data_IF_663277042818
#
_entry.id   IF_663277042818
#
_cell.length_a   1.000
_cell.length_b   1.000
_cell.length_c   1.000
_cell.angle_alpha   90.00
_cell.angle_beta   90.00
_cell.angle_gamma   90.00
#
_symmetry.space_group_name_H-M   'P 1'
#
loop_
_entity.id
_entity.type
_entity.pdbx_description
1 polymer ?
#
# COMPACT_ATOMS: atom_id res chain seq x y z
N UNK A 1 -1.08 5.52 10.57
CA UNK A 1 -0.43 4.47 10.84
C UNK A 1 1.09 5.38 10.55
N UNK A 2 1.09 5.63 9.64
CA UNK A 2 3.11 5.94 9.41
C UNK A 2 3.54 7.20 9.76
N UNK A 3 3.05 8.26 10.44
CA UNK A 3 3.84 9.06 11.17
C UNK A 3 3.40 9.12 12.85
N UNK A 4 2.75 7.94 12.65
CA UNK A 4 2.39 8.08 14.54
C UNK A 4 3.87 7.04 14.45
N UNK A 5 4.24 6.00 13.56
CA UNK A 5 5.10 4.99 13.54
C UNK A 5 6.42 5.98 13.68
N UNK A 6 6.85 7.34 12.67
CA UNK A 6 7.74 7.93 12.76
C UNK A 6 7.66 8.37 13.82
N UNK A 7 7.33 9.28 14.57
CA UNK A 7 7.34 10.29 15.79
C UNK A 7 8.05 9.26 16.92
N UNK A 8 7.00 7.82 17.05
CA UNK A 8 7.21 6.75 17.62
C UNK A 8 8.75 6.41 17.65
N UNK A 9 9.56 6.41 16.41
CA UNK A 9 11.02 5.80 16.82
C UNK A 9 11.61 7.03 16.66
N UNK A 10 11.48 8.52 15.70
CA UNK A 10 11.89 9.75 16.52
C UNK A 10 12.68 9.89 18.03
N UNK A 11 11.06 9.62 18.54
CA UNK A 11 11.54 9.82 20.07
C UNK A 11 12.44 8.77 20.99
N UNK A 12 12.49 7.43 20.12
CA UNK A 12 12.97 6.28 21.28
C UNK A 12 11.77 5.80 21.91
N UNK A 13 10.18 6.46 22.01
CA UNK A 13 9.21 5.97 22.72
C UNK A 13 8.75 4.30 22.89
N UNK A 14 10.07 3.11 22.15
CA UNK A 14 9.97 2.02 22.30
C UNK A 14 9.94 1.42 23.71
N UNK A 15 10.27 2.54 24.81
CA UNK A 15 10.33 1.84 26.08
C UNK A 15 9.22 1.96 26.65
N UNK A 16 8.43 2.66 26.17
CA UNK A 16 6.84 3.10 27.29
C UNK A 16 5.99 2.16 26.64
N UNK A 17 5.43 1.03 27.55
CA UNK A 17 4.22 0.21 26.80
C UNK A 17 3.03 0.92 26.41
N UNK A 18 2.66 1.75 27.23
CA UNK A 18 1.31 2.68 26.32
C UNK A 18 1.27 3.50 25.05
N UNK A 19 2.87 3.47 24.53
CA UNK A 19 2.84 3.77 23.38
C UNK A 19 2.99 2.93 22.24
N UNK A 20 4.24 1.69 22.99
CA UNK A 20 4.17 0.70 21.26
C UNK A 20 2.70 0.03 21.74
N UNK A 21 1.82 -0.34 22.61
CA UNK A 21 0.99 -1.03 22.14
C UNK A 21 -0.29 -0.64 21.71
N UNK A 22 -0.83 1.10 21.20
CA UNK A 22 -1.02 1.67 19.97
C UNK A 22 -0.83 1.23 19.12
N UNK A 23 0.60 1.61 18.70
CA UNK A 23 1.21 1.31 17.55
C UNK A 23 1.74 -0.16 16.66
N UNK A 24 1.08 -1.12 17.91
CA UNK A 24 1.11 -2.30 17.22
C UNK A 24 -0.19 -2.61 16.57
N UNK A 25 -1.29 -1.91 17.33
CA UNK A 25 -2.33 -1.88 16.22
C UNK A 25 -2.68 -1.72 14.94
N UNK A 26 -1.65 -0.06 15.22
CA UNK A 26 -2.09 0.28 13.96
C UNK A 26 -0.91 -0.81 12.86
N UNK A 27 -0.25 -1.17 13.07
CA UNK A 27 0.64 -1.84 12.22
C UNK A 27 -0.38 -3.39 11.90
N UNK A 28 -0.98 -3.97 13.10
CA UNK A 28 -2.18 -4.94 12.65
C UNK A 28 -3.24 -4.43 11.97
N UNK A 29 -3.38 -3.48 11.65
CA UNK A 29 -4.87 -2.80 10.83
C UNK A 29 -3.98 -2.68 9.36
N UNK A 30 -3.10 -2.33 9.02
CA UNK A 30 -2.36 -2.44 7.93
C UNK A 30 -2.38 -3.77 6.94
N UNK A 31 -1.50 -5.01 7.92
CA UNK A 31 -1.85 -6.24 7.95
C UNK A 31 -3.31 -6.51 7.02
N UNK A 32 -4.42 -6.12 8.45
CA UNK A 32 -5.69 -6.13 7.63
C UNK A 32 -6.27 -5.54 6.53
N UNK A 33 -5.86 -4.90 6.20
CA UNK A 33 -6.19 -4.19 5.00
C UNK A 33 -5.60 -4.50 4.09
N UNK A 34 -4.20 -5.18 4.27
CA UNK A 34 -3.99 -6.13 3.22
C UNK A 34 -4.77 -7.27 3.06
N UNK A 35 -5.05 -8.00 4.18
CA UNK A 35 -6.19 -9.26 4.05
C UNK A 35 -7.44 -8.89 3.16
N UNK A 36 -7.68 -7.70 3.38
CA UNK A 36 -9.17 -7.35 3.01
C UNK A 36 -9.07 -7.33 1.98
N UNK A 37 -8.35 -6.32 1.08
CA UNK A 37 -8.11 -5.97 -0.02
C UNK A 37 -7.48 -6.78 -1.18
N UNK A 38 -6.10 -7.51 -1.10
CA UNK A 38 -6.44 -8.55 -2.09
C UNK A 38 -7.21 -9.42 -1.95
N UNK A 39 -7.91 -10.10 -0.69
CA UNK A 39 -9.04 -10.83 -1.03
C UNK A 39 -10.28 -10.47 -1.67
N UNK A 40 -10.89 -9.25 -1.53
CA UNK A 40 -11.73 -8.42 -2.40
C UNK A 40 -11.20 -8.33 -3.90
N UNK A 41 -10.28 -8.20 -4.17
CA UNK A 41 -9.84 -8.05 -5.36
C UNK A 41 -10.09 -9.40 -6.21
N UNK A 42 -9.09 -10.39 -5.34
CA UNK A 42 -9.49 -11.60 -6.15
C UNK A 42 -10.95 -12.73 -5.71
N UNK A 43 -11.96 -11.90 -5.30
CA UNK A 43 -12.72 -12.13 -5.48
C UNK A 43 -13.86 -11.63 -6.36
N UNK A 44 -13.26 -10.65 -6.73
CA UNK A 44 -14.07 -9.88 -7.58
C UNK A 44 -14.12 -9.78 -9.01
N UNK A 45 -12.81 -9.76 -9.03
CA UNK A 45 -11.67 -9.66 -10.43
C UNK A 45 -11.10 -11.13 -10.49
N UNK A 46 -11.44 -12.45 -9.74
CA UNK A 46 -10.96 -13.36 -10.53
C UNK A 46 -9.09 -13.61 -11.15
N UNK A 47 -8.50 -12.22 -11.29
CA UNK A 47 -7.28 -12.53 -12.08
C UNK A 47 -6.36 -13.05 -11.07
N UNK A 48 -6.02 -14.17 -11.45
CA UNK A 48 -4.46 -15.01 -11.01
C UNK A 48 -3.44 -14.68 -11.85
N UNK A 49 -3.05 -13.41 -12.74
CA UNK A 49 -2.06 -13.29 -13.65
C UNK A 49 -0.24 -12.94 -12.69
N UNK A 50 0.03 -13.53 -13.44
CA UNK A 50 1.78 -13.20 -12.32
C UNK A 50 2.04 -11.82 -13.10
N UNK A 51 1.81 -11.07 -13.77
CA UNK A 51 1.79 -9.60 -14.09
C UNK A 51 1.56 -9.14 -12.89
N UNK A 52 0.28 -9.43 -11.72
CA UNK A 52 0.14 -8.68 -10.29
C UNK A 52 1.30 -8.97 -9.42
N UNK A 53 1.60 -9.86 -9.61
CA UNK A 53 2.41 -10.43 -8.48
C UNK A 53 3.69 -10.04 -8.58
N UNK A 54 3.61 -9.78 -9.47
CA UNK A 54 4.95 -9.43 -10.10
C UNK A 54 5.38 -7.50 -9.57
N UNK A 55 4.36 -7.19 -9.85
CA UNK A 55 3.82 -5.25 -9.29
C UNK A 55 3.99 -5.43 -8.40
N UNK A 56 3.21 -6.13 -7.50
CA UNK A 56 2.95 -6.41 -6.08
C UNK A 56 4.54 -6.55 -5.21
N UNK A 57 5.05 -7.61 -5.69
CA UNK A 57 6.26 -8.28 -4.83
C UNK A 57 7.37 -6.78 -5.37
N UNK A 58 7.43 -6.52 -6.64
CA UNK A 58 8.72 -5.21 -7.04
C UNK A 58 8.73 -3.73 -6.49
N UNK A 59 7.28 -3.37 -6.49
CA UNK A 59 6.64 -2.55 -5.81
C UNK A 59 7.23 -2.45 -4.00
N UNK A 60 7.00 -3.17 -3.41
CA UNK A 60 7.12 -3.56 -2.16
C UNK A 60 8.53 -3.96 -1.75
N UNK A 61 9.76 -3.71 -2.45
CA UNK A 61 10.45 -4.66 -2.08
C UNK A 61 11.49 -4.03 -2.69
N UNK A 62 11.48 -3.23 -3.97
CA UNK A 62 12.29 -2.53 -5.08
C UNK A 62 13.50 -1.62 -3.87
N UNK A 63 12.92 -0.72 -2.88
CA UNK A 63 13.47 0.15 -2.11
C UNK A 63 14.29 -0.34 -0.96
N UNK A 64 13.81 -1.48 -0.54
CA UNK A 64 14.60 -2.33 0.69
C UNK A 64 15.61 -2.89 -0.07
N UNK A 65 15.74 -3.91 -1.09
CA UNK A 65 16.38 -4.22 -1.85
C UNK A 65 17.75 -3.68 -2.38
N UNK A 66 17.54 -2.67 -2.75
CA UNK A 66 18.14 -1.01 -3.29
C UNK A 66 18.82 -0.82 -2.02
N UNK A 67 18.08 -0.42 -1.16
CA UNK A 67 19.07 0.02 0.32
C UNK A 67 19.80 -0.78 1.01
N UNK A 68 19.28 -2.29 0.78
CA UNK A 68 20.04 -3.00 1.66
C UNK A 68 21.58 -3.37 0.85
N UNK A 69 21.79 -3.27 -0.12
CA UNK A 69 22.99 -3.50 -1.54
C UNK A 69 23.72 -2.29 -1.08
N UNK A 70 22.98 -1.07 -1.41
CA UNK A 70 23.43 0.22 -1.07
C UNK A 70 24.06 0.41 0.64
N UNK A 71 23.68 0.14 1.20
CA UNK A 71 24.31 0.37 2.86
C UNK A 71 24.92 -0.62 3.34
N UNK A 72 25.22 -1.92 2.01
CA UNK A 72 25.34 -3.49 3.05
C UNK A 72 24.83 -3.47 4.51
N UNK A 73 23.34 -3.51 4.71
CA UNK A 73 22.81 -4.02 5.38
C UNK A 73 22.05 -5.26 5.24
N UNK A 74 21.55 -6.24 6.50
CA UNK A 74 20.79 -7.31 5.52
C UNK A 74 19.46 -6.96 5.77
N UNK A 75 18.37 -7.35 4.55
CA UNK A 75 17.44 -7.01 3.89
C UNK A 75 16.24 -7.24 5.10
N UNK A 76 16.33 -8.54 6.07
CA UNK A 76 15.84 -8.55 7.68
C UNK A 76 15.46 -7.29 8.37
N UNK A 77 16.13 -6.55 8.42
CA UNK A 77 16.28 -5.54 9.11
C UNK A 77 15.18 -4.53 8.60
N UNK A 78 14.90 -4.73 7.17
CA UNK A 78 13.33 -3.96 7.02
C UNK A 78 11.90 -4.85 7.03
N UNK A 79 12.00 -5.70 7.86
CA UNK A 79 11.44 -6.50 7.75
C UNK A 79 9.51 -6.44 7.85
N UNK A 80 9.13 -5.10 7.55
CA UNK A 80 7.80 -5.06 7.03
C UNK A 80 7.51 -5.02 6.13
N UNK A 81 8.52 -4.75 5.14
CA UNK A 81 8.34 -5.50 3.24
C UNK A 81 8.75 -6.89 3.51
N UNK A 82 9.53 -7.55 3.56
CA UNK A 82 9.28 -9.11 3.56
C UNK A 82 7.50 -9.65 4.21
N UNK A 83 7.62 -9.06 5.66
CA UNK A 83 6.30 -9.70 5.60
C UNK A 83 5.06 -9.29 5.13
N UNK A 84 4.99 -8.11 4.23
CA UNK A 84 3.55 -7.86 3.84
C UNK A 84 4.00 -8.53 2.48
N UNK A 85 4.98 -8.80 2.04
CA UNK A 85 5.28 -9.92 0.74
C UNK A 85 4.93 -11.04 0.95
N UNK A 86 4.95 -11.99 1.90
CA UNK A 86 4.68 -13.42 2.76
C UNK A 86 3.35 -13.19 2.92
N UNK A 87 2.30 -12.31 3.62
CA UNK A 87 1.29 -12.02 3.35
C UNK A 87 0.71 -12.49 2.20
N UNK A 88 0.68 -11.30 1.24
CA UNK A 88 0.59 -11.16 0.07
C UNK A 88 0.52 -12.59 -0.57
N UNK A 89 2.01 -13.36 -0.57
CA UNK A 89 1.86 -14.47 -1.20
C UNK A 89 1.00 -15.80 -0.61
N UNK A 90 0.87 -15.62 0.92
CA UNK A 90 -0.01 -16.50 0.86
C UNK A 90 -1.71 -16.27 1.02
N UNK A 91 -1.94 -15.12 0.42
CA UNK A 91 -3.42 -14.63 0.39
C UNK A 91 -3.35 -15.09 -0.86
N UNK A 92 -2.70 -15.00 -1.73
CA UNK A 92 -2.54 -15.37 -3.43
C UNK A 92 -2.55 -16.99 -3.55
N UNK A 93 -2.15 -17.71 -2.86
CA UNK A 93 -2.17 -18.95 -3.01
C UNK A 93 -2.96 -19.61 -2.30
N UNK A 94 -3.54 -19.31 -1.13
CA UNK A 94 -4.77 -19.67 -0.64
C UNK A 94 -5.85 -18.94 -1.60
N UNK A 95 -6.21 -17.86 -2.29
CA UNK A 95 -7.12 -17.56 -3.43
C UNK A 95 -6.86 -18.08 -4.54
N UNK A 96 -6.05 -18.69 -5.25
CA UNK A 96 -5.23 -19.47 -6.07
C UNK A 96 -6.23 -20.66 -6.25
N UNK A 97 -5.47 -21.74 -5.27
CA UNK A 97 -5.95 -22.89 -4.65
C UNK A 97 -7.50 -23.09 -4.97
N UNK A 98 -7.87 -23.76 -5.76
CA UNK A 98 -8.94 -24.41 -5.95
C UNK A 98 -10.24 -22.96 -6.87
N UNK A 99 -9.27 -22.15 -7.14
CA UNK A 99 -10.31 -20.89 -8.30
C UNK A 99 -11.57 -20.78 -8.67
N UNK A 100 -11.82 -22.18 -9.09
CA UNK A 100 -12.71 -22.17 -9.99
C UNK A 100 -14.18 -22.55 -8.80
N UNK A 101 -13.62 -22.45 -7.62
CA UNK A 101 -14.83 -23.45 -6.45
C UNK A 101 -14.81 -21.99 -5.70
N UNK A 102 -14.52 -20.13 -5.89
CA UNK A 102 -13.96 -19.65 -5.09
C UNK A 102 -15.73 -18.92 -4.21
N UNK A 103 -16.69 -19.17 -5.59
CA UNK A 103 -17.88 -18.54 -5.15
C UNK A 103 -18.79 -19.88 -4.46
N UNK A 104 -18.12 -20.87 -3.91
CA UNK A 104 -19.23 -21.40 -2.65
C UNK A 104 -18.36 -20.95 -1.25
N UNK A 105 -19.13 -19.61 -0.89
CA UNK A 105 -18.68 -19.39 0.75
C UNK A 105 -18.01 -20.53 1.35
N UNK A 106 -18.87 -21.84 1.74
CA UNK A 106 -18.71 -22.91 2.50
C UNK A 106 -16.84 -23.11 2.46
N UNK A 107 -16.86 -23.49 0.62
CA UNK A 107 -15.41 -23.98 0.45
C UNK A 107 -14.46 -22.67 0.29
N UNK A 108 -14.97 -21.56 0.33
CA UNK A 108 -14.09 -20.24 0.45
C UNK A 108 -13.77 -20.43 1.82
N UNK A 109 -14.82 -20.68 3.00
CA UNK A 109 -14.16 -20.77 4.24
C UNK A 109 -13.47 -21.63 5.14
N UNK A 110 -13.45 -22.75 4.04
CA UNK A 110 -13.08 -24.04 4.68
C UNK A 110 -11.31 -23.90 4.37
N UNK A 111 -11.22 -23.05 3.20
CA UNK A 111 -9.82 -23.39 2.40
C UNK A 111 -8.99 -21.78 3.43
N UNK A 112 -9.71 -21.16 4.02
CA UNK A 112 -9.30 -19.94 4.83
C UNK A 112 -8.33 -20.62 6.08
N UNK A 113 -9.52 -21.87 6.33
CA UNK A 113 -9.43 -22.35 7.77
C UNK A 113 -8.06 -23.16 7.90
N UNK A 114 -8.20 -23.94 6.38
CA UNK A 114 -6.79 -24.91 6.21
C UNK A 114 -5.52 -23.99 6.15
N UNK A 115 -5.59 -22.72 5.25
CA UNK A 115 -4.74 -21.76 4.76
C UNK A 115 -3.87 -21.14 6.79
N UNK A 116 -5.26 -21.07 7.26
CA UNK A 116 -5.04 -20.45 8.78
C UNK A 116 -4.01 -21.67 9.52
N UNK A 117 -4.50 -22.80 9.59
CA UNK A 117 -3.78 -23.84 10.04
C UNK A 117 -2.62 -24.53 9.66
N UNK A 118 -2.40 -24.50 8.44
CA UNK A 118 -1.08 -24.47 7.51
C UNK A 118 0.18 -23.45 8.19
N UNK A 119 -0.38 -22.37 7.92
CA UNK A 119 0.39 -21.16 8.62
C UNK A 119 1.01 -21.33 9.49
N UNK A 120 0.24 -21.51 10.94
CA UNK A 120 0.04 -21.44 12.24
C UNK A 120 1.08 -22.55 12.60
N UNK A 121 0.83 -23.78 11.62
CA UNK A 121 2.20 -25.51 12.20
C UNK A 121 3.44 -24.63 11.36
N UNK A 122 3.53 -24.15 10.25
CA UNK A 122 4.41 -23.72 10.00
C UNK A 122 5.46 -22.62 10.71
N UNK A 123 4.85 -21.95 11.21
CA UNK A 123 5.67 -20.67 11.82
C UNK A 123 6.13 -21.35 13.82
N UNK A 124 4.90 -22.22 13.79
CA UNK A 124 5.22 -23.09 15.56
C UNK A 124 6.62 -23.50 15.23
N UNK A 125 6.16 -24.33 14.03
CA UNK A 125 7.93 -25.46 13.98
C UNK A 125 8.97 -25.11 13.27
N UNK A 126 9.77 -24.57 14.45
CA UNK A 126 10.96 -23.41 14.19
C UNK A 126 12.19 -24.06 13.19
N UNK A 127 12.00 -25.50 13.36
CA UNK A 127 13.01 -26.61 12.74
C UNK A 127 12.64 -26.75 10.88
N UNK A 128 11.28 -26.52 10.75
CA UNK A 128 10.88 -26.01 8.97
C UNK A 128 11.69 -24.75 8.09
N UNK A 129 11.45 -23.91 9.04
CA UNK A 129 11.86 -22.31 9.03
C UNK A 129 13.31 -22.51 9.11
N UNK A 130 14.15 -22.86 9.71
CA UNK A 130 15.41 -23.15 9.90
C UNK A 130 16.08 -23.93 8.77
N UNK A 131 15.81 -25.17 8.02
CA UNK A 131 15.98 -26.15 7.26
C UNK A 131 15.55 -24.70 5.80
N UNK A 132 14.40 -23.89 5.73
CA UNK A 132 14.66 -23.14 4.58
C UNK A 132 15.53 -22.08 4.66
N UNK A 133 15.62 -21.46 5.82
CA UNK A 133 16.96 -20.04 6.10
C UNK A 133 18.63 -20.91 5.65
N UNK A 134 18.21 -22.06 6.09
CA UNK A 134 19.85 -22.60 5.67
C UNK A 134 20.26 -22.90 4.37
N UNK A 135 19.09 -23.52 3.77
CA UNK A 135 18.95 -23.71 2.41
C UNK A 135 19.20 -22.01 1.48
N UNK A 136 18.25 -21.31 1.65
CA UNK A 136 18.57 -19.74 1.20
C UNK A 136 19.93 -19.31 1.62
N UNK A 137 20.52 -19.56 2.57
CA UNK A 137 21.93 -18.89 2.54
C UNK A 137 23.06 -19.80 2.25
N UNK A 138 22.71 -21.00 1.95
CA UNK A 138 23.62 -22.14 1.09
C UNK A 138 23.33 -21.69 -0.46
N UNK A 139 22.31 -21.26 -0.92
CA UNK A 139 21.60 -21.16 -2.22
C UNK A 139 22.08 -19.89 -2.57
N UNK A 140 21.53 -18.94 -1.80
CA UNK A 140 21.52 -17.66 -2.40
C UNK A 140 22.37 -16.46 -1.63
N UNK A 141 23.33 -17.23 -0.23
CA UNK A 141 23.99 -16.31 0.87
C UNK A 141 23.10 -15.09 1.29
N UNK A 142 21.88 -15.66 1.79
CA UNK A 142 21.31 -14.91 2.97
C UNK A 142 20.87 -15.30 4.10
N UNK A 143 21.65 -15.02 4.86
CA UNK A 143 21.76 -14.71 6.52
C UNK A 143 20.53 -14.35 7.29
N UNK A 144 19.18 -15.26 7.25
CA UNK A 144 18.28 -14.92 8.04
C UNK A 144 17.94 -15.44 9.26
N UNK A 145 17.41 -14.67 10.42
CA UNK A 145 17.21 -15.27 12.09
C UNK A 145 15.92 -15.90 11.77
N UNK A 146 15.61 -17.11 11.72
CA UNK A 146 14.14 -17.78 12.19
C UNK A 146 13.84 -17.55 13.31
N UNK A 147 13.93 -17.44 14.22
CA UNK A 147 13.80 -16.65 15.62
C UNK A 147 12.93 -15.29 15.71
N UNK A 148 13.49 -14.76 15.01
CA UNK A 148 12.99 -13.02 15.22
C UNK A 148 12.12 -13.05 13.84
N UNK A 149 12.20 -14.18 13.28
CA UNK A 149 11.20 -13.77 11.81
C UNK A 149 9.57 -14.82 12.48
N UNK A 150 9.86 -15.35 13.05
CA UNK A 150 9.00 -16.31 13.99
C UNK A 150 7.97 -15.51 14.82
N UNK A 151 8.86 -14.59 16.01
CA UNK A 151 8.47 -13.47 16.80
C UNK A 151 7.25 -12.74 15.79
N UNK A 152 7.97 -12.01 14.86
CA UNK A 152 7.54 -10.86 13.86
C UNK A 152 5.78 -11.58 13.42
N UNK A 153 5.88 -12.52 12.93
CA UNK A 153 4.65 -12.54 12.11
C UNK A 153 4.11 -13.49 13.02
N UNK A 154 4.48 -14.01 14.36
CA UNK A 154 3.26 -14.97 15.24
C UNK A 154 2.56 -13.34 15.81
N UNK A 155 3.25 -12.44 16.03
CA UNK A 155 2.89 -11.44 16.58
C UNK A 155 1.26 -10.96 15.92
N UNK A 156 1.67 -11.11 14.80
CA UNK A 156 0.08 -10.34 13.60
C UNK A 156 -0.72 -11.42 12.96
N UNK A 157 -0.51 -12.52 13.53
CA UNK A 157 -0.96 -13.83 12.39
C UNK A 157 -2.26 -14.11 12.21
N UNK A 158 -3.15 -13.68 13.40
CA UNK A 158 -4.78 -13.71 12.55
C UNK A 158 -5.46 -12.86 12.42
N UNK A 159 -4.75 -11.66 12.43
CA UNK A 159 -5.06 -10.33 11.72
C UNK A 159 -5.20 -10.09 10.40
N UNK A 160 -4.69 -10.75 9.61
CA UNK A 160 -4.71 -11.04 8.16
C UNK A 160 -5.70 -11.92 7.51
N UNK A 161 -6.60 -13.33 8.61
CA UNK A 161 -7.32 -14.16 8.34
C UNK A 161 -8.60 -13.16 9.09
N UNK A 162 -8.52 -12.20 9.47
CA UNK A 162 -9.78 -11.48 10.05
C UNK A 162 -10.37 -10.32 9.01
N UNK A 163 -8.87 -9.89 8.44
CA UNK A 163 -9.26 -9.47 7.07
C UNK A 163 -9.86 -9.94 5.60
N UNK A 164 -9.23 -11.12 5.27
CA UNK A 164 -9.93 -11.90 4.75
C UNK A 164 -11.74 -12.06 4.89
N UNK A 165 -11.96 -12.82 6.29
CA UNK A 165 -13.33 -12.86 6.66
C UNK A 165 -14.42 -11.45 6.64
N UNK A 166 -13.45 -10.08 7.05
CA UNK A 166 -14.58 -9.15 6.69
C UNK A 166 -14.37 -8.78 5.27
N UNK A 167 -13.73 -9.12 4.24
CA UNK A 167 -13.71 -8.62 3.12
C UNK A 167 -15.16 -9.60 2.61
N UNK A 168 -14.87 -10.83 2.86
CA UNK A 168 -16.44 -12.50 2.55
C UNK A 168 -17.59 -11.66 3.20
N UNK A 169 -17.46 -11.13 4.45
CA UNK A 169 -18.86 -11.04 5.32
C UNK A 169 -18.73 -9.20 4.14
N UNK A 170 -18.07 -8.45 4.10
CA UNK A 170 -19.16 -6.88 3.02
C UNK A 170 -19.59 -7.75 2.03
N UNK A 171 -18.68 -8.42 1.08
CA UNK A 171 -19.15 -9.18 -0.37
C UNK A 171 -20.98 -9.39 0.30
N UNK A 172 -21.05 -10.63 1.36
CA UNK A 172 -21.99 -11.37 1.49
C UNK A 172 -23.05 -10.46 2.08
N UNK A 173 -22.68 -9.39 3.02
CA UNK A 173 -24.24 -8.58 3.08
C UNK A 173 -24.84 -7.92 1.89
N UNK A 174 -23.71 -7.37 0.62
CA UNK A 174 -24.33 -7.00 -0.48
C UNK A 174 -24.77 -7.56 -1.20
N UNK A 175 -24.27 -8.88 -1.53
CA UNK A 175 -24.91 -10.01 -2.14
C UNK A 175 -26.46 -9.86 -1.90
N UNK A 176 -26.43 -10.14 -0.95
CA UNK A 176 -27.92 -10.80 0.20
C UNK A 176 -28.78 -8.90 0.60
N UNK A 177 -28.48 -8.46 0.25
CA UNK A 177 -29.13 -7.05 -0.11
C UNK A 177 -29.24 -7.03 1.80
N UNK A 178 -28.74 -7.40 2.54
CA UNK A 178 -28.98 -6.96 4.35
C UNK A 178 -29.07 -5.46 4.68
N UNK A 179 -28.66 -4.73 3.78
CA UNK A 179 -28.96 -2.89 4.01
C UNK A 179 -30.24 -3.09 4.15
N UNK A 180 -30.84 -3.27 3.06
CA UNK A 180 -32.65 -3.48 2.98
C UNK A 180 -33.33 -3.49 4.26
N UNK A 181 -32.80 -5.18 5.11
CA UNK A 181 -33.91 -5.48 5.64
C UNK A 181 -33.93 -4.53 7.14
N UNK A 182 -35.63 -4.46 7.54
CA UNK A 182 -35.77 -4.00 8.69
C UNK A 182 -34.79 -4.04 9.78
N UNK A 183 -34.54 -4.63 10.12
CA UNK A 183 -33.76 -4.67 11.32
C UNK A 183 -32.15 -4.04 10.97
N UNK A 184 -31.75 -4.02 10.16
CA UNK A 184 -30.32 -3.57 9.68
C UNK A 184 -30.14 -2.35 9.84
N UNK A 185 -30.89 -1.21 10.51
CA UNK A 185 -31.49 -0.50 11.60
C UNK A 185 -30.82 -0.60 13.08
N UNK A 186 -31.46 -1.61 13.88
CA UNK A 186 -31.45 -1.77 14.86
C UNK A 186 -29.60 -2.30 14.89
N UNK A 187 -29.46 -3.46 14.03
CA UNK A 187 -28.43 -3.84 14.22
C UNK A 187 -27.44 -3.13 13.87
N UNK A 188 -27.01 -1.73 13.08
CA UNK A 188 -25.93 -1.19 12.84
C UNK A 188 -25.92 -0.51 14.14
N UNK A 189 -27.12 0.34 14.69
CA UNK A 189 -26.59 0.91 15.88
C UNK A 189 -26.23 0.23 17.04
N UNK A 190 -26.94 -1.40 17.53
CA UNK A 190 -25.75 -2.41 18.06
C UNK A 190 -24.73 -1.71 17.69
N UNK A 191 -24.24 -2.02 16.60
CA UNK A 191 -22.61 -2.20 15.79
C UNK A 191 -21.91 -1.52 16.46
N UNK A 192 -22.67 -0.19 16.67
CA UNK A 192 -22.05 1.16 16.73
C UNK A 192 -21.59 1.65 18.09
N UNK A 193 -22.67 1.20 18.98
CA UNK A 193 -22.55 0.97 20.61
C UNK A 193 -21.68 0.38 21.06
N UNK A 194 -21.55 -0.92 20.78
CA UNK A 194 -20.67 -2.36 20.81
C UNK A 194 -19.45 -1.57 20.35
N UNK A 195 -19.01 -1.22 19.31
CA UNK A 195 -17.80 -0.90 18.75
C UNK A 195 -17.23 0.38 19.68
N UNK A 196 -18.34 1.51 20.30
CA UNK A 196 -17.62 2.64 20.93
C UNK A 196 -17.05 1.86 22.20
N UNK A 197 -17.84 0.51 22.79
CA UNK A 197 -17.86 -0.05 24.27
C UNK A 197 -16.54 -0.53 23.90
N UNK A 198 -15.96 -1.29 23.00
CA UNK A 198 -14.99 -2.29 22.62
C UNK A 198 -13.48 -1.25 22.71
N UNK A 199 -14.27 0.14 22.02
CA UNK A 199 -12.49 0.63 21.60
C UNK A 199 -12.40 1.42 23.56
N UNK A 200 -13.66 1.61 24.66
CA UNK A 200 -13.37 2.04 25.52
C UNK A 200 -12.56 0.91 26.69
N UNK A 201 -13.34 -0.07 26.22
CA UNK A 201 -12.77 -1.55 27.02
C UNK A 201 -11.03 -1.91 26.31
N UNK A 202 -10.63 -1.31 25.44
CA UNK A 202 -9.73 -1.95 24.96
C UNK A 202 -8.58 -0.78 25.40
N UNK A 203 -8.51 0.14 25.24
CA UNK A 203 -8.43 1.52 25.74
C UNK A 203 -7.96 1.46 27.55
N UNK A 204 -9.04 0.98 28.48
CA UNK A 204 -8.47 0.24 29.44
C UNK A 204 -7.72 -0.84 30.01
N UNK A 205 -7.85 -2.38 28.89
CA UNK A 205 -6.71 -3.01 28.92
C UNK A 205 -5.58 -2.36 28.83
N UNK A 206 -5.17 -2.15 27.72
CA UNK A 206 -3.69 -1.33 27.85
C UNK A 206 -2.95 -0.54 28.58
N UNK A 207 -4.12 0.25 29.67
CA UNK A 207 -3.46 0.86 30.61
C UNK A 207 -3.03 -0.22 31.73
N UNK A 208 -3.79 -1.11 32.08
CA UNK A 208 -4.16 -2.43 32.85
C UNK A 208 -2.51 -3.07 32.48
N UNK A 209 -2.26 -2.78 31.07
CA UNK A 209 -0.97 -4.12 31.21
C UNK A 209 0.29 -3.74 31.87
N UNK A 210 1.15 -4.41 32.26
CA UNK A 210 2.31 -4.19 33.52
C UNK A 210 3.35 -4.35 32.53
N UNK A 211 3.28 -4.98 30.93
CA UNK A 211 4.67 -5.29 30.40
C UNK A 211 3.86 -5.43 29.27
N UNK A 212 5.51 -5.06 28.27
CA UNK A 212 5.45 -5.22 26.55
C UNK A 212 4.77 -6.62 26.42
N UNK A 213 5.57 -7.62 27.08
CA UNK A 213 5.64 -8.87 26.67
C UNK A 213 4.43 -9.20 27.59
N UNK A 214 3.83 -9.39 28.24
CA UNK A 214 2.20 -9.45 28.78
C UNK A 214 1.06 -9.25 27.91
N UNK A 215 1.36 -7.75 26.96
CA UNK A 215 0.69 -7.37 25.90
C UNK A 215 0.91 -7.99 24.46
N UNK A 216 2.46 -8.35 24.26
CA UNK A 216 2.74 -9.01 22.92
C UNK A 216 2.18 -10.64 23.12
N UNK A 217 1.84 -11.33 24.14
CA UNK A 217 1.18 -12.36 23.93
C UNK A 217 0.12 -12.58 24.01
N UNK A 218 -0.95 -11.19 24.58
CA UNK A 218 -2.17 -11.19 23.54
C UNK A 218 -2.36 -10.60 22.76
N UNK A 219 -1.76 -9.69 22.50
CA UNK A 219 -1.82 -9.00 21.20
C UNK A 219 -2.65 -9.96 19.58
N UNK A 220 -1.72 -11.01 19.09
CA UNK A 220 -2.32 -11.87 18.42
C UNK A 220 -3.78 -12.00 18.20
N UNK A 221 -4.59 -12.00 19.50
CA UNK A 221 -5.73 -12.49 19.69
C UNK A 221 -6.56 -11.53 20.34
N UNK A 222 -6.33 -10.43 20.54
CA UNK A 222 -6.88 -8.95 20.84
C UNK A 222 -7.01 -8.32 19.58
N UNK A 223 -5.81 -7.75 18.79
CA UNK A 223 -5.56 -6.79 17.76
C UNK A 223 -6.71 -6.63 16.93
N UNK A 224 -7.01 -7.55 16.44
CA UNK A 224 -8.51 -7.16 15.62
C UNK A 224 -9.98 -6.55 16.25
N UNK A 225 -10.19 -7.07 17.30
CA UNK A 225 -11.55 -5.92 18.19
C UNK A 225 -10.67 -4.29 18.23
N UNK A 226 -9.69 -3.49 17.92
CA UNK A 226 -10.37 -2.25 17.94
C UNK A 226 -10.33 -1.91 16.57
N UNK A 227 -9.19 -2.81 16.00
CA UNK A 227 -9.71 -2.49 14.64
C UNK A 227 -11.22 -2.70 13.69
N UNK A 228 -11.52 -3.78 13.94
CA UNK A 228 -13.07 -3.69 13.68
C UNK A 228 -13.76 -2.88 14.08
N UNK A 229 -14.19 -2.33 15.60
CA UNK A 229 -14.36 -0.85 16.05
C UNK A 229 -14.24 -0.28 15.40
N UNK A 230 -12.90 0.22 14.96
CA UNK A 230 -12.81 1.19 13.87
C UNK A 230 -13.63 1.62 12.66
N UNK A 231 -13.30 0.18 12.36
CA UNK A 231 -13.96 0.23 10.76
C UNK A 231 -15.28 0.35 11.20
N UNK A 232 -15.93 -0.06 12.07
CA UNK A 232 -17.17 0.09 12.08
C UNK A 232 -18.13 1.66 12.33
N UNK A 233 -17.27 2.34 13.50
CA UNK A 233 -17.47 3.75 13.92
C UNK A 233 -17.04 4.69 12.89
N UNK A 234 -16.11 4.44 11.85
CA UNK A 234 -15.47 5.03 10.64
C UNK A 234 -16.88 4.87 9.52
N UNK A 235 -17.30 4.12 9.89
CA UNK A 235 -18.39 4.21 8.54
C UNK A 235 -19.52 4.01 9.30
N UNK A 236 -19.99 4.69 10.63
CA UNK A 236 -21.36 5.09 11.06
C UNK A 236 -22.41 6.06 10.18
N UNK A 237 -21.58 6.79 9.98
CA UNK A 237 -22.01 8.45 9.30
C UNK A 237 -21.51 8.80 7.85
N UNK A 238 -22.48 9.34 6.86
CA UNK A 238 -21.87 9.55 5.92
C UNK A 238 -20.27 10.35 6.18
N UNK A 239 -20.56 11.21 6.91
CA UNK A 239 -19.61 12.89 7.08
C UNK A 239 -18.77 11.82 7.81
N UNK A 240 -18.38 10.72 8.40
CA UNK A 240 -17.12 10.30 9.38
C UNK A 240 -16.76 9.41 8.20
N UNK A 241 -17.44 8.73 7.04
CA UNK A 241 -16.85 7.90 6.25
C UNK A 241 -16.15 8.82 4.93
N UNK A 242 -17.32 9.92 4.78
CA UNK A 242 -16.30 11.03 3.42
C UNK A 242 -15.15 11.85 4.50
N UNK A 243 -15.41 12.23 5.28
CA UNK A 243 -14.15 12.94 5.50
C UNK A 243 -12.95 12.52 5.69
N UNK A 244 -11.75 12.81 5.17
CA UNK A 244 -10.47 12.26 4.83
C UNK A 244 -9.59 13.56 4.69
N UNK A 245 -8.26 13.25 5.28
CA UNK A 245 -6.81 14.93 5.38
C UNK A 245 -6.29 14.90 4.35
N UNK A 246 -6.19 15.38 3.45
CA UNK A 246 -4.89 15.61 2.26
C UNK A 246 -3.82 15.32 2.79
N UNK A 247 -3.86 16.26 4.20
CA UNK A 247 -1.95 15.76 4.57
C UNK A 247 -2.06 14.20 4.95
N UNK A 248 -2.75 13.66 5.76
CA UNK A 248 -2.99 12.49 5.65
C UNK A 248 -2.75 11.53 4.61
N UNK A 249 -3.33 12.03 3.07
CA UNK A 249 -3.70 11.39 1.99
C UNK A 249 -2.24 11.09 1.46
N UNK A 250 -1.67 12.47 1.52
CA UNK A 250 -0.19 12.77 0.91
C UNK A 250 0.76 12.01 1.70
N UNK A 251 1.04 11.87 2.76
CA UNK A 251 1.86 10.89 3.39
C UNK A 251 1.62 9.36 3.48
N UNK A 252 0.28 8.81 2.96
CA UNK A 252 -0.04 7.40 2.99
C UNK A 252 0.61 6.94 1.50
N UNK A 253 0.47 8.07 0.70
CA UNK A 253 1.39 7.75 -0.91
C UNK A 253 2.16 7.29 -0.98
N UNK A 254 3.91 7.86 -0.19
CA UNK A 254 4.88 7.32 -0.10
C UNK A 254 5.39 6.56 1.15
N UNK A 255 4.25 6.01 1.50
CA UNK A 255 4.15 5.44 3.31
C UNK A 255 5.13 4.61 3.12
N UNK A 256 5.69 3.32 2.44
CA UNK A 256 6.81 3.00 2.32
C UNK A 256 7.78 3.19 2.41
N UNK A 257 8.13 4.40 1.27
CA UNK A 257 9.21 4.87 1.45
C UNK A 257 9.66 5.68 2.59
N UNK A 258 8.33 6.45 3.06
CA UNK A 258 8.65 7.45 4.42
C UNK A 258 9.53 6.37 6.00
N UNK A 259 8.75 5.02 5.57
CA UNK A 259 8.75 3.57 6.52
C UNK A 259 10.40 3.69 6.85
N UNK A 260 11.05 3.34 5.49
CA UNK A 260 12.13 2.70 5.08
C UNK A 260 13.60 3.88 5.26
N UNK A 261 13.25 5.12 4.68
CA UNK A 261 13.91 6.09 4.84
C UNK A 261 14.30 6.52 6.20
N UNK A 262 13.27 5.98 7.24
CA UNK A 262 13.42 6.62 8.34
C UNK A 262 15.40 6.55 9.25
N UNK A 263 14.95 4.98 9.21
CA UNK A 263 16.54 4.36 9.74
C UNK A 263 17.36 5.04 8.70
N UNK A 264 17.93 6.00 7.72
CA UNK A 264 18.73 6.07 7.17
C UNK A 264 18.93 7.60 6.95
N UNK A 265 18.08 8.78 6.99
CA UNK A 265 17.79 10.02 7.10
C UNK A 265 17.61 10.61 8.72
N UNK A 266 16.69 10.06 9.33
CA UNK A 266 16.54 10.70 10.59
C UNK A 266 17.30 9.87 11.89
N UNK A 267 17.58 8.46 11.95
CA UNK A 267 17.92 8.15 12.36
C UNK A 267 19.09 7.92 12.32
N UNK A 268 19.83 7.66 12.96
CA UNK A 268 21.30 6.95 13.03
C UNK A 268 21.79 6.23 14.54
N UNK A 269 23.18 4.78 13.54
CA UNK A 269 23.64 4.07 14.69
C UNK A 269 22.66 2.91 14.94
N UNK A 270 21.56 2.25 14.10
CA UNK A 270 20.71 1.36 14.47
C UNK A 270 19.32 2.04 15.95
N UNK A 271 19.01 3.43 15.09
CA UNK A 271 17.58 3.73 15.69
C UNK A 271 18.23 4.92 17.27
N UNK A 272 19.73 4.60 17.53
CA UNK A 272 20.05 5.35 18.53
C UNK A 272 20.22 6.75 18.38
N UNK A 273 20.99 7.01 17.42
CA UNK A 273 21.15 8.42 17.08
C UNK A 273 19.98 9.23 16.56
N UNK A 274 19.50 10.82 16.43
CA UNK A 274 19.30 11.83 15.88
C UNK A 274 19.75 12.47 14.77
N UNK A 275 19.72 12.91 13.13
CA UNK A 275 20.46 13.77 12.72
C UNK A 275 20.61 14.90 12.99
N UNK A 276 21.74 15.40 13.32
CA UNK A 276 21.68 17.10 13.50
C UNK A 276 22.27 17.67 12.18
N UNK A 277 21.54 18.28 11.65
CA UNK A 277 22.08 19.18 10.41
C UNK A 277 22.77 20.44 11.03
N UNK A 278 22.15 21.07 11.82
CA UNK A 278 22.14 22.37 12.42
C UNK A 278 23.33 22.40 13.39
N UNK A 279 24.59 22.77 13.71
CA UNK A 279 25.36 22.10 14.59
C UNK A 279 24.79 23.30 15.78
N UNK A 280 24.62 22.45 17.05
CA UNK A 280 24.28 23.20 18.19
C UNK A 280 23.26 22.43 19.02
N UNK A 281 22.95 21.95 20.11
CA UNK A 281 21.61 21.66 21.08
C UNK A 281 20.99 21.99 21.12
N UNK A 282 21.06 24.26 21.25
CA UNK A 282 20.13 24.94 21.20
C UNK A 282 19.00 24.73 20.02
N UNK A 283 18.86 24.73 18.76
CA UNK A 283 18.64 24.94 18.12
C UNK A 283 17.86 23.41 17.39
N UNK A 284 17.80 22.53 18.45
CA UNK A 284 17.08 20.81 18.17
C UNK A 284 15.39 21.29 17.26
N UNK A 285 14.42 22.05 17.75
CA UNK A 285 13.38 22.20 17.30
C UNK A 285 13.22 22.72 15.94
N UNK A 286 14.30 23.64 15.62
CA UNK A 286 14.72 23.98 14.04
C UNK A 286 15.55 22.74 13.55
N UNK A 287 16.26 22.49 14.05
CA UNK A 287 16.84 21.06 13.02
C UNK A 287 15.66 20.54 12.68
N UNK A 288 14.63 19.99 14.15
CA UNK A 288 13.75 19.20 13.31
C UNK A 288 12.67 19.44 12.81
N UNK A 289 12.18 20.52 12.38
CA UNK A 289 11.84 20.79 11.27
C UNK A 289 12.30 20.76 10.13
N UNK A 290 13.28 21.36 9.73
CA UNK A 290 13.74 21.54 8.74
C UNK A 290 14.17 20.03 8.09
N UNK A 291 15.14 18.96 9.23
CA UNK A 291 15.00 17.94 8.65
C UNK A 291 13.86 17.10 8.08
N UNK A 292 12.75 17.36 9.14
CA UNK A 292 11.34 16.74 8.62
C UNK A 292 10.93 17.10 7.08
N UNK A 293 11.09 18.64 7.42
CA UNK A 293 10.95 19.10 5.22
C UNK A 293 11.44 18.51 4.47
N UNK A 294 12.93 18.16 4.70
CA UNK A 294 13.35 17.49 3.63
C UNK A 294 13.20 15.68 3.83
N UNK A 295 13.23 15.22 4.34
CA UNK A 295 12.32 14.24 5.01
C UNK A 295 11.26 13.31 4.29
N UNK A 296 10.22 14.75 4.39
CA UNK A 296 9.15 14.35 3.60
C UNK A 296 9.37 14.70 2.17
N UNK A 297 10.04 15.35 1.58
CA UNK A 297 10.21 15.86 0.38
C UNK A 297 11.10 14.70 -0.79
N UNK A 298 12.03 14.11 0.43
CA UNK A 298 13.13 12.80 -0.30
C UNK A 298 12.30 11.40 -0.34
N UNK A 299 11.54 11.52 0.69
CA UNK A 299 10.12 10.20 0.69
C UNK A 299 9.07 10.27 -0.48
N UNK A 300 9.39 11.26 -0.83
CA UNK A 300 8.12 11.95 -2.38
C UNK A 300 8.78 11.85 -3.70
N UNK A 301 9.67 12.25 -3.67
CA UNK A 301 11.08 12.14 -4.45
C UNK A 301 11.09 10.54 -5.15
N UNK A 302 11.49 9.54 -3.63
CA UNK A 302 11.85 8.09 -3.96
C UNK A 302 10.88 7.31 -4.30
N UNK A 303 9.04 7.94 -3.89
CA UNK A 303 8.10 7.32 -3.87
C UNK A 303 8.09 7.41 -5.23
N UNK A 304 8.19 8.31 -5.85
CA UNK A 304 8.06 8.96 -7.84
C UNK A 304 8.85 7.67 -8.70
N UNK A 305 10.10 7.68 -8.01
CA UNK A 305 11.17 6.94 -8.62
C UNK A 305 11.21 5.51 -8.66
N UNK A 306 10.67 4.85 -7.17
CA UNK A 306 10.64 3.65 -7.08
C UNK A 306 8.83 3.16 -8.15
N UNK A 307 7.56 4.12 -8.12
CA UNK A 307 6.64 3.70 -8.86
C UNK A 307 7.30 3.90 -10.58
N UNK A 308 7.73 4.64 -11.16
CA UNK A 308 8.44 4.74 -12.15
C UNK A 308 9.46 3.50 -12.79
N UNK A 309 10.22 2.64 -12.18
CA UNK A 309 10.94 1.76 -11.73
C UNK A 309 10.11 0.60 -11.75
N UNK A 310 9.52 0.15 -11.14
CA UNK A 310 8.62 -0.67 -11.08
C UNK A 310 7.51 -0.60 -12.05
N UNK A 311 7.01 0.79 -12.87
CA UNK A 311 6.47 0.55 -14.03
C UNK A 311 7.35 0.18 -15.43
N UNK A 312 8.61 0.34 -15.39
CA UNK A 312 9.29 0.07 -16.45
C UNK A 312 9.64 -1.29 -16.40
N UNK A 313 10.11 -1.91 -14.98
CA UNK A 313 9.94 -3.30 -14.77
C UNK A 313 8.84 -4.29 -15.24
N UNK A 314 8.08 -4.40 -14.98
CA UNK A 314 6.71 -4.79 -15.09
C UNK A 314 5.82 -4.68 -16.22
N UNK A 315 6.13 -3.32 -17.79
CA UNK A 315 5.82 -2.87 -19.04
C UNK A 315 4.44 -2.62 -18.17
N UNK A 316 4.44 -1.67 -19.53
CA UNK A 316 3.07 -0.64 -19.24
C UNK A 316 1.65 -1.27 -19.70
N UNK A 317 0.94 -1.39 -18.41
CA UNK A 317 -0.72 -1.23 -18.56
C UNK A 317 -0.82 0.12 -17.86
N UNK A 318 -0.39 1.46 -18.22
CA UNK A 318 -0.82 2.63 -18.16
C UNK A 318 -2.08 2.45 -18.41
N UNK A 319 -3.07 2.55 -17.01
CA UNK A 319 -4.80 2.85 -16.31
C UNK A 319 -4.74 2.28 -15.68
N UNK A 320 -4.61 1.31 -14.47
CA UNK A 320 -4.38 0.89 -13.27
C UNK A 320 -3.40 1.49 -12.67
N UNK A 321 -3.23 2.71 -11.83
CA UNK A 321 -3.24 3.35 -10.70
C UNK A 321 -3.31 2.37 -9.77
N UNK A 322 -2.18 1.16 -9.49
CA UNK A 322 -2.70 0.46 -8.41
C UNK A 322 -3.01 0.78 -6.96
N UNK A 323 -3.91 0.89 -6.78
CA UNK A 323 -3.53 1.70 -4.88
C UNK A 323 -3.00 0.70 -4.37
N UNK A 324 -2.35 1.49 -3.33
CA UNK A 324 -1.48 0.89 -2.30
C UNK A 324 -3.03 -0.11 -1.73
N UNK A 325 -2.15 -0.92 -1.04
CA UNK A 325 -3.14 -1.34 -0.13
C UNK A 325 -4.25 -0.77 0.93
N UNK A 326 -4.35 0.34 0.58
CA UNK A 326 -5.27 1.58 1.40
C UNK A 326 -5.74 2.22 0.98
N UNK A 327 -5.91 2.67 -0.13
CA UNK A 327 -7.42 3.29 -1.11
C UNK A 327 -8.39 2.29 -1.59
N UNK A 328 -9.74 2.10 -0.86
CA UNK A 328 -10.88 1.97 -1.32
C UNK A 328 -11.59 3.04 -1.51
N UNK A 329 -11.78 3.63 -3.24
CA UNK A 329 -12.62 4.66 -3.46
C UNK A 329 -13.94 4.05 -3.57
N UNK A 330 -15.24 4.57 -2.98
CA UNK A 330 -16.33 3.91 -3.37
C UNK A 330 -16.83 3.96 -4.78
N UNK A 331 -16.92 3.36 -5.44
CA UNK A 331 -17.46 3.61 -6.91
C UNK A 331 -18.73 3.97 -6.65
N UNK A 332 -19.23 5.07 -7.36
CA UNK A 332 -20.49 5.85 -7.39
C UNK A 332 -21.63 4.96 -8.56
N UNK A 333 -22.37 4.78 -7.96
CA UNK A 333 -23.75 4.02 -8.84
C UNK A 333 -24.06 5.12 -9.53
N UNK A 334 -24.51 5.00 -10.65
CA UNK A 334 -25.19 5.64 -11.92
C UNK A 334 -26.32 4.31 -12.02
N UNK A 335 -27.45 4.74 -12.10
CA UNK A 335 -28.62 4.07 -12.05
C UNK A 335 -28.82 3.34 -13.12
N UNK A 336 -30.16 2.05 -13.63
CA UNK A 336 -30.49 1.47 -14.58
C UNK A 336 -31.57 1.66 -14.82
N UNK A 337 -32.49 2.82 -15.59
CA UNK A 337 -33.99 2.59 -15.89
C UNK A 337 -33.74 1.41 -17.07
N UNK A 338 -34.97 1.09 -16.41
CA UNK A 338 -34.96 -0.21 -17.48
C UNK A 338 -35.90 0.23 -19.28
N UNK A 339 -36.22 -0.71 -20.28
CA UNK A 339 -36.94 -0.75 -20.99
C UNK A 339 -35.55 -1.62 -21.93
N UNK A 340 -36.93 -2.72 -22.96
CA UNK A 340 -36.38 -4.13 -23.16
C UNK A 340 -37.05 -3.85 -24.92
N UNK A 341 -36.66 -4.70 -25.60
CA UNK A 341 -35.49 -5.54 -26.85
C UNK A 341 -35.64 -4.90 -27.99
N UNK A 342 -34.63 -5.02 -29.18
CA UNK A 342 -34.76 -5.29 -30.08
C UNK A 342 -33.17 -5.77 -31.44
N UNK A 343 -33.61 -7.17 -31.61
CA UNK A 343 -33.09 -7.51 -33.23
C UNK A 343 -31.75 -6.65 -33.91
N UNK A 344 -31.08 -7.67 -33.87
CA UNK A 344 -30.22 -8.34 -35.53
C UNK A 344 -28.88 -7.49 -35.70
N UNK A 345 -28.03 -8.63 -35.45
CA UNK A 345 -26.73 -8.71 -37.03
C UNK A 345 -25.44 -7.69 -37.42
N UNK A 346 -24.28 -8.48 -36.79
CA UNK A 346 -23.12 -8.22 -37.89
C UNK A 346 -22.55 -7.04 -38.44
N UNK A 347 -21.50 -7.44 -38.53
CA UNK A 347 -20.15 -6.95 -39.14
C UNK A 347 -19.33 -5.69 -39.09
N UNK A 348 -18.32 -5.79 -39.01
CA UNK A 348 -17.12 -5.22 -40.01
C UNK A 348 -16.75 -3.71 -39.99
N UNK A 349 -15.75 -3.32 -39.21
CA UNK A 349 -15.03 -2.63 -39.46
C UNK A 349 -14.79 -1.34 -40.53
N UNK A 350 -14.49 -0.12 -40.38
CA UNK A 350 -13.46 1.01 -40.41
C UNK A 350 -13.65 2.19 -40.77
N UNK A 351 -13.00 2.77 -40.00
CA UNK A 351 -13.02 4.19 -39.92
C UNK A 351 -13.64 5.27 -40.46
N UNK A 352 -14.02 6.27 -39.42
CA UNK A 352 -13.87 8.12 -39.76
C UNK A 352 -14.65 8.86 -38.88
N UNK A 353 -13.78 9.96 -38.63
CA UNK A 353 -14.19 10.95 -37.52
C UNK A 353 -15.31 11.50 -38.21
N UNK A 354 -15.87 12.64 -37.22
CA UNK A 354 -16.83 14.46 -37.24
C UNK A 354 -17.35 14.38 -36.48
N UNK A 355 -17.76 15.44 -36.13
CA UNK A 355 -16.86 16.85 -35.81
C UNK A 355 -17.31 17.96 -34.83
N UNK A 356 -16.49 18.64 -34.41
CA UNK A 356 -17.04 19.94 -33.37
C UNK A 356 -17.78 20.90 -34.57
N UNK A 357 -18.83 21.26 -33.49
CA UNK A 357 -20.02 21.82 -33.95
C UNK A 357 -19.26 23.60 -34.05
N UNK A 358 -19.95 23.95 -35.04
CA UNK A 358 -19.48 25.75 -35.27
C UNK A 358 -20.62 26.28 -35.16
N UNK A 359 -21.21 27.55 -35.32
CA UNK A 359 -22.56 27.98 -34.77
C UNK A 359 -23.08 28.46 -36.62
N UNK A 360 -24.40 28.94 -36.36
CA UNK A 360 -25.08 29.58 -37.31
C UNK A 360 -25.84 30.81 -36.82
N UNK A 361 -26.38 31.88 -36.99
CA UNK A 361 -25.82 33.03 -38.47
C UNK A 361 -26.04 33.85 -38.42
N UNK A 362 -25.72 34.32 -39.93
CA UNK A 362 -25.58 36.15 -40.46
C UNK A 362 -27.18 36.39 -40.51
N UNK A 363 -27.16 37.85 -40.07
CA UNK A 363 -28.06 38.55 -40.93
C UNK A 363 -27.79 40.21 -41.30
N UNK A 364 -27.20 40.36 -42.47
CA UNK A 364 -26.41 41.85 -42.55
C UNK A 364 -27.31 43.29 -41.99
N UNK A 365 -26.89 43.73 -41.22
CA UNK A 365 -27.11 45.52 -41.35
C UNK A 365 -27.30 46.14 -39.82
N UNK A 366 -26.16 46.24 -39.47
CA UNK A 366 -25.93 47.72 -38.72
C UNK A 366 -24.29 48.08 -38.21
N UNK A 367 -23.84 49.64 -38.24
CA UNK A 367 -22.32 49.35 -38.13
C UNK A 367 -21.90 49.14 -36.54
N UNK A 368 -21.52 48.47 -35.91
CA UNK A 368 -20.63 48.80 -34.69
C UNK A 368 -19.93 49.97 -34.58
N UNK A 369 -19.84 50.46 -33.60
CA UNK A 369 -18.23 51.70 -33.27
C UNK A 369 -17.47 51.21 -33.34
N UNK A 370 -16.60 52.27 -33.56
CA UNK A 370 -15.10 51.97 -32.99
C UNK A 370 -14.71 51.97 -31.83
N UNK A 371 -13.96 51.10 -31.06
CA UNK A 371 -13.14 50.36 -29.58
C UNK A 371 -11.97 51.37 -29.78
N UNK A 372 -11.39 52.21 -28.67
CA UNK A 372 -10.28 53.04 -28.98
C UNK A 372 -9.11 52.42 -28.43
N UNK A 373 -7.98 52.19 -29.00
CA UNK A 373 -6.90 52.11 -28.99
C UNK A 373 -6.07 52.64 -27.88
N UNK A 374 -5.74 51.47 -27.03
CA UNK A 374 -5.23 51.27 -25.67
C UNK A 374 -3.74 50.40 -26.09
N UNK A 375 -1.93 51.16 -25.59
CA UNK A 375 -0.80 50.77 -25.65
C UNK A 375 -0.25 49.55 -25.76
N UNK A 376 0.50 48.76 -25.90
CA UNK A 376 1.66 47.61 -25.75
C UNK A 376 2.17 47.89 -24.03
N UNK A 377 2.09 46.93 -23.55
CA UNK A 377 2.51 46.59 -22.41
C UNK A 377 3.47 45.26 -22.42
N UNK A 378 4.73 46.06 -21.99
CA UNK A 378 6.43 45.11 -22.04
C UNK A 378 5.85 43.36 -21.61
N UNK A 379 6.63 42.35 -22.08
CA UNK A 379 6.66 41.20 -21.71
C UNK A 379 7.46 41.09 -20.68
N UNK A 380 7.12 40.65 -19.25
CA UNK A 380 7.44 40.55 -17.57
C UNK A 380 8.88 39.61 -17.88
N UNK A 381 9.87 39.64 -17.22
CA UNK A 381 11.13 38.82 -17.28
C UNK A 381 10.58 37.34 -16.63
N UNK A 382 9.22 37.35 -16.16
CA UNK A 382 8.71 35.91 -15.30
C UNK A 382 8.87 34.69 -16.60
N UNK A 383 7.94 35.08 -17.84
CA UNK A 383 7.90 34.38 -18.91
C UNK A 383 9.35 33.91 -19.55
N UNK A 384 10.62 34.29 -19.11
CA UNK A 384 11.72 33.63 -19.17
C UNK A 384 12.08 32.88 -18.05
N UNK A 385 11.71 32.67 -17.18
CA UNK A 385 11.71 31.80 -16.03
C UNK A 385 11.07 30.63 -15.79
N UNK A 386 10.18 30.94 -17.08
CA UNK A 386 9.27 29.66 -17.44
C UNK A 386 10.05 28.51 -18.79
N UNK A 387 10.99 29.52 -19.40
CA UNK A 387 11.60 28.82 -19.81
C UNK A 387 12.94 28.25 -19.57
N UNK A 388 12.96 27.55 -18.43
CA UNK A 388 13.89 26.75 -17.76
C UNK A 388 14.62 25.82 -18.55
N UNK A 389 16.04 25.88 -18.98
CA UNK A 389 16.57 24.58 -19.40
C UNK A 389 15.76 23.32 -19.63
N UNK A 390 15.98 22.86 -20.82
CA UNK A 390 15.73 21.29 -21.25
C UNK A 390 17.10 20.80 -20.66
N UNK A 391 16.72 19.32 -20.24
CA UNK A 391 17.23 18.43 -19.74
C UNK A 391 18.29 17.94 -20.79
N UNK A 392 19.52 18.16 -20.99
CA UNK A 392 20.40 17.79 -21.83
C UNK A 392 20.89 16.43 -20.88
N UNK A 393 20.10 15.34 -21.85
CA UNK A 393 20.68 14.17 -21.97
C UNK A 393 21.96 13.51 -21.64
N UNK A 394 22.45 13.33 -20.89
CA UNK A 394 23.74 12.58 -20.53
C UNK A 394 23.72 11.13 -20.78
N UNK A 395 24.63 10.86 -21.74
CA UNK A 395 24.63 9.08 -21.92
C UNK A 395 24.77 8.09 -21.31
N UNK A 396 24.23 7.95 -19.72
CA UNK A 396 24.09 6.90 -19.02
C UNK A 396 23.11 5.65 -19.22
N UNK A 397 23.75 4.99 -19.31
CA UNK A 397 22.76 3.68 -19.08
C UNK A 397 21.92 3.42 -20.35
N UNK A 398 22.26 3.37 -21.70
CA UNK A 398 21.70 3.06 -23.01
C UNK A 398 21.55 1.17 -22.99
N UNK A 399 22.53 0.25 -22.05
CA UNK A 399 22.02 -0.90 -22.08
C UNK A 399 20.30 -1.64 -22.57
N UNK A 400 19.69 -0.75 -21.53
CA UNK A 400 18.37 -1.65 -21.52
C UNK A 400 17.27 -0.43 -22.01
N UNK A 401 17.56 1.24 -22.21
CA UNK A 401 17.02 1.73 -23.06
C UNK A 401 16.87 1.36 -24.74
N UNK A 402 16.87 0.76 -25.23
CA UNK A 402 16.50 0.30 -26.24
C UNK A 402 14.77 0.01 -26.62
N UNK A 403 14.43 0.70 -28.31
CA UNK A 403 13.11 -0.34 -28.44
C UNK A 403 13.10 -1.41 -28.13
N UNK A 404 13.25 -2.48 -27.54
CA UNK A 404 13.32 -4.06 -27.59
C UNK A 404 12.12 -4.27 -26.74
N UNK A 405 11.18 -4.72 -27.48
CA UNK A 405 9.99 -5.12 -26.85
C UNK A 405 10.09 -6.94 -26.68
N UNK A 406 11.24 -7.63 -26.93
CA UNK A 406 11.31 -8.84 -26.75
C UNK A 406 11.58 -9.70 -25.29
N UNK A 407 12.08 -8.82 -24.10
CA UNK A 407 12.11 -9.24 -23.20
C UNK A 407 10.56 -9.15 -22.29
N UNK A 408 9.76 -9.96 -22.22
CA UNK A 408 8.46 -10.45 -21.11
C UNK A 408 8.80 -9.95 -19.94
N UNK A 409 7.93 -9.89 -19.13
CA UNK A 409 8.28 -9.32 -17.51
C UNK A 409 8.74 -10.61 -16.49
N UNK A 410 8.46 -11.49 -17.24
CA UNK A 410 9.20 -12.98 -16.60
C UNK A 410 10.54 -12.82 -17.04
N UNK A 411 10.89 -12.61 -18.01
CA UNK A 411 12.60 -12.97 -18.81
C UNK A 411 12.95 -11.77 -17.99
N UNK A 412 12.71 -9.73 -17.89
CA UNK A 412 13.10 -9.09 -17.03
C UNK A 412 13.56 -9.66 -15.62
N UNK A 413 12.44 -10.33 -15.06
CA UNK A 413 12.26 -10.48 -13.39
C UNK A 413 13.61 -11.62 -13.15
N UNK A 414 13.65 -12.55 -14.40
CA UNK A 414 14.72 -13.71 -14.24
C UNK A 414 15.87 -13.25 -14.10
N UNK A 415 16.50 -12.29 -15.44
CA UNK A 415 17.58 -11.59 -15.12
C UNK A 415 17.74 -10.69 -13.90
N UNK A 416 17.01 -9.81 -13.65
CA UNK A 416 17.39 -9.44 -12.35
C UNK A 416 16.96 -10.05 -11.03
N UNK A 417 16.45 -11.30 -10.76
CA UNK A 417 16.78 -12.29 -9.90
C UNK A 417 18.22 -12.76 -9.77
N UNK A 418 18.51 -13.66 -11.26
CA UNK A 418 19.91 -13.63 -11.35
C UNK A 418 21.10 -13.09 -10.93
N UNK A 419 20.83 -11.67 -11.38
CA UNK A 419 22.00 -10.83 -11.30
C UNK A 419 21.88 -10.32 -9.73
N UNK A 420 20.87 -10.37 -9.11
CA UNK A 420 20.55 -10.43 -7.49
C UNK A 420 21.60 -11.44 -6.42
N UNK A 421 21.10 -12.68 -7.47
CA UNK A 421 21.15 -14.27 -7.04
C UNK A 421 23.41 -14.22 -6.86
N UNK A 422 23.55 -13.83 -8.02
CA UNK A 422 25.17 -14.01 -8.60
C UNK A 422 25.82 -12.40 -7.70
N UNK A 423 25.59 -11.22 -7.23
CA UNK A 423 25.94 -10.25 -6.33
C UNK A 423 25.95 -10.76 -5.13
N UNK A 424 24.92 -11.51 -4.68
CA UNK A 424 24.33 -12.02 -2.89
C UNK A 424 25.75 -13.38 -3.09
N UNK A 425 26.28 -13.71 -3.96
CA UNK A 425 27.13 -14.93 -3.77
C UNK A 425 28.61 -14.32 -3.75
N UNK A 426 28.37 -13.76 -5.08
CA UNK A 426 29.80 -12.60 -5.14
C UNK A 426 30.64 -11.28 -3.83
N UNK A 427 29.34 -11.05 -3.16
CA UNK A 427 29.48 -10.48 -2.21
C UNK A 427 30.15 -10.67 -0.82
N UNK A 428 31.10 -10.55 -0.50
CA UNK A 428 32.12 -11.03 0.58
C UNK A 428 31.49 -10.13 1.78
N UNK A 429 31.13 -10.50 2.63
CA UNK A 429 30.25 -9.87 4.04
C UNK A 429 31.52 -9.48 4.89
#
# INVERSE_FOLDING_TARGET
>A
MQLAILIYHYFGASKISGIYNPIRVLVASYLFMTGYGHTTYYLKKADFGFLRIAQVMVRLNLLTLLLAYTMNTDYISYYFSPLVSMWFLIIYGTMFVGARFNDRTPFLLGKIIISAILVTVFMREEWLLEILFKLLARICGIHWSAREWTFRVTLDLWIVYIGMLAAIGVIKIREYRLTEHAQWQLASRVAIGASALCLVWFFAFELLQESKFTYNHWHPYISFIPVLAFIVLRNASVILRSASSSAFAFIGRCSLETFIIQYHFWLAGDTRGVLLVLPGTQWRPINYIFTTIMFIYLSDQMAHATTAITSWICGSTAKASLPLPTTVTPANAAGTSRLGPDFARSNEDASVAIPLISPKGNTPGEPLPPEPDTPVRSRRWVDRLAEGSSPTRTPGFRMWSGENEGYGVKTKLIVGVAAMWATNLLWQY
#
